data_IF_070326143520
#
_entry.id   IF_070326143520
#
_cell.length_a   1.000
_cell.length_b   1.000
_cell.length_c   1.000
_cell.angle_alpha   90.00
_cell.angle_beta   90.00
_cell.angle_gamma   90.00
#
_symmetry.space_group_name_H-M   'P 1'
#
loop_
_entity.id
_entity.type
_entity.pdbx_description
1 polymer ?
#
# COMPACT_ATOMS: atom_id res chain seq x y z
N UNK A 1 15.43 -9.00 10.75
CA UNK A 1 14.34 -7.59 9.89
C UNK A 1 13.08 -8.54 10.40
N UNK A 2 12.11 -7.34 10.50
CA UNK A 2 10.95 -7.18 11.17
C UNK A 2 9.69 -7.53 9.78
N UNK A 3 8.61 -8.36 9.91
CA UNK A 3 7.71 -8.44 8.70
C UNK A 3 7.19 -6.92 8.60
N UNK A 4 7.12 -6.18 7.42
CA UNK A 4 6.11 -5.56 6.58
C UNK A 4 4.95 -5.55 6.92
N UNK A 5 4.26 -4.08 7.38
CA UNK A 5 2.85 -4.59 8.03
C UNK A 5 2.51 -3.00 6.59
N UNK A 6 1.46 -3.37 5.73
CA UNK A 6 1.43 -2.60 4.58
C UNK A 6 0.37 -1.36 5.32
N UNK A 7 0.43 -0.37 5.07
CA UNK A 7 -0.01 0.36 5.73
C UNK A 7 -0.57 1.84 4.61
N UNK A 8 -2.24 1.53 5.03
CA UNK A 8 -2.89 2.24 4.22
C UNK A 8 -3.54 4.17 4.91
N UNK A 9 -3.13 5.42 4.44
CA UNK A 9 -3.58 6.52 4.98
C UNK A 9 -4.96 6.99 4.53
N UNK A 10 -5.95 7.12 5.08
CA UNK A 10 -7.12 7.83 4.83
C UNK A 10 -7.08 8.80 4.54
N UNK A 11 -7.43 9.53 3.45
CA UNK A 11 -7.40 11.50 3.86
C UNK A 11 -8.90 12.32 3.26
N UNK A 12 -8.72 13.21 3.74
CA UNK A 12 -9.98 14.04 3.55
C UNK A 12 -9.70 14.81 2.07
N UNK A 13 -10.76 15.18 0.86
CA UNK A 13 -10.79 16.13 0.27
C UNK A 13 -9.59 17.27 0.49
N UNK A 14 -8.80 17.70 -0.02
CA UNK A 14 -8.05 18.68 -0.25
C UNK A 14 -6.51 18.79 0.50
N UNK A 15 -5.97 18.07 1.33
CA UNK A 15 -4.87 17.58 1.49
C UNK A 15 -3.99 16.10 0.60
N UNK A 16 -3.19 16.73 -0.72
CA UNK A 16 -2.62 15.91 -0.86
C UNK A 16 -0.95 15.95 -0.66
N UNK A 17 -0.64 15.27 0.11
CA UNK A 17 1.04 15.09 0.56
C UNK A 17 1.20 14.66 -0.84
N UNK A 18 2.61 14.71 -0.89
CA UNK A 18 3.32 14.58 -1.87
C UNK A 18 3.63 12.70 -1.80
N UNK A 19 3.91 12.43 -2.80
CA UNK A 19 4.21 11.01 -3.02
C UNK A 19 5.65 10.59 -2.17
N UNK A 20 6.56 11.84 -2.26
CA UNK A 20 7.85 11.67 -1.59
C UNK A 20 7.35 11.65 0.42
N UNK A 21 6.99 12.32 0.74
CA UNK A 21 6.12 12.64 2.15
C UNK A 21 5.81 11.35 2.63
N UNK A 22 4.47 11.17 2.08
CA UNK A 22 4.19 9.43 1.92
C UNK A 22 5.33 8.25 2.24
N UNK A 23 5.76 8.21 1.21
CA UNK A 23 7.37 7.22 1.46
C UNK A 23 7.50 7.51 2.52
N UNK A 24 7.86 8.36 3.03
CA UNK A 24 8.98 8.85 4.09
C UNK A 24 8.54 8.25 5.25
N UNK A 25 7.19 8.69 5.43
CA UNK A 25 6.62 8.07 6.41
C UNK A 25 6.11 6.76 6.83
N UNK A 26 6.39 6.06 5.79
CA UNK A 26 6.15 4.30 5.40
C UNK A 26 4.46 4.54 5.12
N UNK A 27 4.14 5.36 4.13
CA UNK A 27 2.58 4.83 3.91
C UNK A 27 2.79 4.18 2.49
N UNK A 28 2.13 2.90 2.01
CA UNK A 28 2.33 2.15 1.28
C UNK A 28 1.27 2.70 -0.10
N UNK A 29 0.03 2.71 0.66
CA UNK A 29 -1.40 3.26 -0.04
C UNK A 29 -2.41 4.28 0.35
N UNK A 30 -2.72 5.59 -0.32
CA UNK A 30 -3.97 6.62 -0.01
C UNK A 30 -5.04 5.84 -0.33
N UNK A 31 -6.58 6.30 0.30
CA UNK A 31 -7.84 6.11 0.13
C UNK A 31 -8.04 7.56 0.52
N UNK A 32 -8.87 8.13 -0.45
CA UNK A 32 -9.16 9.37 -0.11
C UNK A 32 -11.30 9.35 -0.21
N UNK A 33 -11.00 9.95 0.91
CA UNK A 33 -12.76 9.82 1.86
C UNK A 33 -13.64 11.00 -0.03
N UNK A 34 -15.18 10.86 0.46
CA UNK A 34 -15.39 9.42 0.56
C UNK A 34 -14.81 8.74 -0.31
N UNK A 35 -15.04 7.01 -0.02
CA UNK A 35 -14.65 5.84 -0.57
C UNK A 35 -15.79 5.40 -0.54
N UNK A 36 -15.87 4.27 -1.78
CA UNK A 36 -16.91 3.07 -1.72
C UNK A 36 -16.32 1.76 -1.41
N UNK A 37 -17.05 1.01 -0.69
CA UNK A 37 -16.41 -0.44 -0.02
C UNK A 37 -15.83 -1.03 -1.24
N UNK A 38 -16.18 -1.07 -2.08
CA UNK A 38 -15.24 -1.75 -3.61
C UNK A 38 -13.83 -1.34 -3.78
N UNK A 39 -13.26 -0.37 -3.29
CA UNK A 39 -12.46 0.64 -3.04
C UNK A 39 -11.50 0.56 -1.69
N UNK A 40 -12.08 -0.04 -0.90
CA UNK A 40 -11.26 -0.84 0.20
C UNK A 40 -11.59 -2.58 0.00
N UNK A 41 -12.23 -3.36 -0.95
CA UNK A 41 -11.48 -4.59 -0.85
C UNK A 41 -10.82 -4.01 -2.02
N UNK A 42 -10.44 -3.47 -2.60
CA UNK A 42 -9.40 -3.39 -3.95
C UNK A 42 -8.02 -2.84 -3.04
N UNK A 43 -8.29 -2.35 -2.20
CA UNK A 43 -6.68 -1.80 -1.96
C UNK A 43 -6.58 -2.58 -0.44
N UNK A 44 -7.35 -3.32 0.24
CA UNK A 44 -6.65 -4.76 0.74
C UNK A 44 -6.58 -6.34 -0.05
N UNK A 45 -6.71 -5.89 -1.11
CA UNK A 45 -6.31 -6.96 -2.09
C UNK A 45 -4.90 -6.93 -2.73
N UNK A 46 -4.56 -5.52 -2.81
CA UNK A 46 -3.30 -5.00 -3.33
C UNK A 46 -2.34 -5.32 -2.02
N UNK A 47 -2.54 -4.69 -0.81
CA UNK A 47 -1.88 -5.12 0.00
C UNK A 47 -1.89 -6.68 0.38
N UNK A 48 -2.37 -7.07 0.38
CA UNK A 48 -2.19 -8.81 0.79
C UNK A 48 -1.35 -9.25 -0.77
N UNK A 49 -1.33 -8.91 -1.77
CA UNK A 49 -1.04 -9.55 -3.36
C UNK A 49 0.64 -8.80 -2.89
N UNK A 50 0.93 -7.78 -2.30
CA UNK A 50 1.98 -7.12 -2.13
C UNK A 50 3.20 -7.94 -1.31
N UNK A 51 2.95 -8.79 -0.82
CA UNK A 51 3.74 -9.73 0.31
C UNK A 51 4.28 -10.75 -0.62
N UNK A 52 3.92 -10.89 -1.80
CA UNK A 52 4.24 -12.10 -2.95
C UNK A 52 5.11 -11.47 -3.62
N UNK A 53 5.99 -10.62 -3.83
CA UNK A 53 7.06 -10.23 -4.82
C UNK A 53 8.21 -10.51 -4.26
N UNK A 54 8.77 -11.46 -2.96
CA UNK A 54 9.99 -11.66 -2.89
C UNK A 54 10.13 -13.00 -2.97
N UNK A 55 9.96 -13.98 -4.41
CA UNK A 55 10.33 -14.89 -4.43
C UNK A 55 11.40 -14.54 -6.00
N UNK A 56 12.48 -13.90 -6.10
CA UNK A 56 13.56 -13.98 -6.79
C UNK A 56 13.92 -15.34 -7.14
N UNK A 57 13.33 -16.29 -8.53
CA UNK A 57 13.59 -18.08 -8.86
C UNK A 57 15.38 -18.06 -8.85
N UNK A 58 16.32 -18.90 -8.10
CA UNK A 58 17.27 -19.13 -8.15
C UNK A 58 17.43 -20.39 -8.05
N UNK A 59 16.55 -21.11 -8.77
CA UNK A 59 16.87 -22.38 -9.35
C UNK A 59 17.37 -22.94 -10.86
N UNK A 60 17.82 -22.76 -11.61
CA UNK A 60 18.57 -23.18 -12.76
C UNK A 60 20.09 -23.44 -13.04
N UNK A 61 20.57 -24.44 -13.15
CA UNK A 61 21.85 -25.03 -13.10
C UNK A 61 22.03 -24.19 -14.58
#
# INVERSE_FOLDING_TARGET
>A
MLPHVPVVFMTGWGNQLSSSQLKECGVDFILVKPFKIREISSIIKKANDSKKMFKVDKERG
#
